data_IF_403289732536
#
_entry.id   IF_403289732536
#
_cell.length_a   1.000
_cell.length_b   1.000
_cell.length_c   1.000
_cell.angle_alpha   90.00
_cell.angle_beta   90.00
_cell.angle_gamma   90.00
#
_symmetry.space_group_name_H-M   'P 1'
#
loop_
_entity.id
_entity.type
_entity.pdbx_description
1 polymer ?
#
# COMPACT_ATOMS: atom_id res chain seq x y z
N UNK A 1 -20.40 9.17 9.69
CA UNK A 1 -19.37 8.19 9.45
C UNK A 1 -19.62 7.41 8.86
N UNK A 2 -20.10 6.44 8.52
CA UNK A 2 -20.45 5.57 7.17
C UNK A 2 -20.52 6.01 5.97
N UNK A 3 -21.65 6.97 5.87
CA UNK A 3 -21.50 7.65 4.86
C UNK A 3 -19.78 8.47 3.87
N UNK A 4 -19.72 9.45 5.07
CA UNK A 4 -18.39 9.89 5.13
C UNK A 4 -17.37 9.33 5.06
N UNK A 5 -17.19 7.55 5.50
CA UNK A 5 -15.83 6.99 4.71
C UNK A 5 -16.35 6.70 3.28
N UNK A 6 -17.36 6.18 2.87
CA UNK A 6 -18.13 5.59 1.54
C UNK A 6 -17.90 7.07 0.49
N UNK A 7 -17.93 8.04 0.96
CA UNK A 7 -17.89 9.20 0.12
C UNK A 7 -15.89 9.48 -0.23
N UNK A 8 -15.23 9.22 0.97
CA UNK A 8 -13.77 9.53 0.91
C UNK A 8 -13.51 8.19 0.13
N UNK A 9 -13.98 6.94 -0.57
CA UNK A 9 -13.82 5.73 -1.04
C UNK A 9 -12.76 4.76 -0.13
N UNK A 10 -13.52 5.31 1.41
CA UNK A 10 -12.63 4.37 2.15
C UNK A 10 -13.24 2.81 2.22
N UNK A 11 -13.11 2.23 2.84
CA UNK A 11 -13.68 0.44 3.64
C UNK A 11 -14.23 1.14 4.81
N UNK A 12 -15.61 0.28 4.95
CA UNK A 12 -16.58 0.94 5.65
C UNK A 12 -17.06 -0.53 6.91
N UNK A 13 -15.74 -1.19 6.83
CA UNK A 13 -15.59 -2.14 8.10
C UNK A 13 -15.71 -1.35 9.48
N UNK A 14 -16.24 -2.50 10.42
CA UNK A 14 -16.41 -1.54 11.62
C UNK A 14 -15.24 -1.45 12.60
N UNK A 15 -14.50 -2.13 11.53
CA UNK A 15 -13.01 -1.61 11.98
C UNK A 15 -12.44 -0.38 11.87
N UNK A 16 -12.59 0.06 10.53
CA UNK A 16 -12.51 1.14 9.99
C UNK A 16 -12.95 2.65 10.09
N UNK A 17 -14.29 1.97 11.07
CA UNK A 17 -15.40 3.11 11.88
C UNK A 17 -14.85 3.64 12.83
N UNK A 18 -14.08 2.31 13.86
CA UNK A 18 -13.65 2.72 14.67
C UNK A 18 -11.94 3.44 14.43
N UNK A 19 -11.53 2.65 13.77
CA UNK A 19 -9.91 3.65 13.78
C UNK A 19 -10.48 5.30 13.72
N UNK A 20 -11.03 5.35 12.69
CA UNK A 20 -11.07 6.67 12.45
C UNK A 20 -12.03 7.80 12.98
N UNK A 21 -12.62 7.24 14.15
CA UNK A 21 -13.32 7.50 15.10
C UNK A 21 -12.17 7.92 16.20
N UNK A 22 -11.53 7.07 16.41
CA UNK A 22 -10.51 7.44 17.46
C UNK A 22 -8.58 8.17 16.79
N UNK A 23 -8.77 7.69 15.36
CA UNK A 23 -7.50 8.66 14.69
C UNK A 23 -8.28 9.71 13.30
N UNK A 24 -8.56 10.00 13.24
CA UNK A 24 -9.31 10.73 11.87
C UNK A 24 -8.31 11.12 11.04
N UNK A 25 -7.93 12.12 11.71
CA UNK A 25 -6.34 12.68 10.61
C UNK A 25 -5.19 11.36 10.25
N UNK A 26 -5.05 10.37 10.78
CA UNK A 26 -4.32 9.36 11.18
C UNK A 26 -4.74 8.16 10.06
N UNK A 27 -5.96 8.44 9.63
CA UNK A 27 -6.73 7.28 9.33
C UNK A 27 -6.68 7.65 7.37
N UNK A 28 -7.33 9.11 7.61
CA UNK A 28 -7.27 9.68 6.33
C UNK A 28 -5.56 10.00 5.56
N UNK A 29 -5.06 9.89 6.06
CA UNK A 29 -3.57 10.08 5.59
C UNK A 29 -3.06 8.52 5.24
N UNK A 30 -3.26 7.68 6.30
CA UNK A 30 -3.27 6.10 5.72
C UNK A 30 -4.31 5.72 4.39
N UNK A 31 -5.51 5.86 4.49
CA UNK A 31 -6.73 5.79 2.97
C UNK A 31 -5.87 5.98 2.03
N UNK A 32 -5.48 7.96 2.29
CA UNK A 32 -4.52 8.03 0.89
C UNK A 32 -3.52 7.16 0.37
N UNK A 33 -2.59 6.89 1.38
CA UNK A 33 -1.76 6.27 0.87
C UNK A 33 -1.96 4.71 0.33
N UNK A 34 -2.85 4.14 1.28
CA UNK A 34 -3.20 2.75 0.46
C UNK A 34 -4.32 2.99 -0.72
N UNK A 35 -5.20 3.98 -1.01
CA UNK A 35 -5.39 4.55 -2.45
C UNK A 35 -4.05 4.53 -3.57
N UNK A 36 -2.95 5.11 -3.29
CA UNK A 36 -1.66 5.46 -4.13
C UNK A 36 -0.78 4.28 -4.49
N UNK A 37 -0.40 3.71 -3.46
CA UNK A 37 -0.03 2.13 -3.17
C UNK A 37 -0.38 0.82 -3.41
N UNK A 38 -1.18 0.78 -2.45
CA UNK A 38 -1.91 -0.23 -2.63
C UNK A 38 -1.89 -1.20 -0.94
N UNK A 39 -2.27 -2.24 -1.03
CA UNK A 39 -1.68 -3.17 0.20
C UNK A 39 0.09 -3.21 -0.05
N UNK A 40 0.70 -2.54 0.81
CA UNK A 40 2.02 -2.37 1.16
C UNK A 40 2.42 -3.57 2.17
N UNK A 41 1.75 -4.07 2.70
CA UNK A 41 2.20 -5.13 3.74
C UNK A 41 2.08 -6.62 3.73
N UNK A 42 2.07 -6.88 2.29
CA UNK A 42 2.56 -8.16 1.34
C UNK A 42 3.80 -7.89 1.13
N UNK A 43 4.82 -6.85 1.51
CA UNK A 43 5.92 -6.55 1.34
C UNK A 43 7.18 -7.64 2.24
N UNK A 44 8.14 -7.41 1.90
CA UNK A 44 8.76 -7.89 2.85
C UNK A 44 9.91 -6.67 3.71
N UNK A 45 9.77 -6.79 4.89
CA UNK A 45 10.49 -5.24 5.55
C UNK A 45 11.88 -4.64 4.26
N UNK A 46 12.81 -5.19 4.37
CA UNK A 46 13.50 -4.69 3.19
C UNK A 46 13.07 -3.95 2.11
N UNK A 47 12.76 -4.64 1.24
CA UNK A 47 11.77 -4.12 0.58
C UNK A 47 10.94 -2.97 0.81
N UNK A 48 10.23 -3.33 1.73
CA UNK A 48 9.55 -2.30 2.15
C UNK A 48 10.04 -0.84 2.71
N UNK A 49 10.86 -0.73 3.36
CA UNK A 49 12.10 0.47 3.87
C UNK A 49 13.02 0.88 2.50
N UNK A 50 13.65 -0.37 1.85
CA UNK A 50 14.77 0.52 1.14
C UNK A 50 14.19 0.42 -0.48
N UNK A 51 13.20 -0.38 -0.71
CA UNK A 51 13.12 -0.56 -2.52
C UNK A 51 13.99 -1.71 -2.67
N UNK A 52 13.84 -1.42 -3.85
CA UNK A 52 14.62 -2.93 -4.80
C UNK A 52 16.05 -2.45 -5.25
N UNK A 53 17.21 -3.11 -4.92
CA UNK A 53 18.55 -3.04 -6.04
C UNK A 53 18.21 -3.37 -7.23
N UNK A 54 18.95 -2.61 -8.44
CA UNK A 54 19.00 -3.43 -9.63
C UNK A 54 19.82 -4.64 -9.49
N UNK A 55 19.00 -5.66 -10.59
CA UNK A 55 18.93 -7.38 -10.41
C UNK A 55 18.16 -8.11 -9.61
N UNK A 56 18.12 -7.38 -8.28
CA UNK A 56 16.92 -8.02 -7.66
C UNK A 56 16.13 -8.18 -8.14
N UNK A 57 15.30 -9.54 -7.60
CA UNK A 57 14.45 -10.25 -7.52
C UNK A 57 13.33 -10.39 -6.90
N UNK A 58 12.05 -9.73 -6.32
CA UNK A 58 11.46 -10.18 -5.23
C UNK A 58 10.14 -11.27 -5.83
N UNK A 59 9.80 -11.90 -4.23
CA UNK A 59 8.42 -12.20 -4.56
C UNK A 59 7.26 -12.20 -3.56
N UNK A 60 6.62 -11.75 -4.53
CA UNK A 60 5.10 -10.37 -3.69
C UNK A 60 3.54 -11.68 -4.00
N UNK A 61 3.45 -12.01 -2.65
CA UNK A 61 2.14 -12.78 -2.69
C UNK A 61 1.02 -11.83 -2.31
N UNK A 62 0.12 -11.40 -3.39
CA UNK A 62 -0.75 -10.72 -3.09
C UNK A 62 -2.04 -11.23 -2.43
N UNK A 63 -2.01 -12.60 -3.01
CA UNK A 63 -3.61 -13.25 -2.53
C UNK A 63 -3.19 -15.33 -2.77
N UNK A 64 -3.95 -15.77 -2.23
CA UNK A 64 -3.59 -17.16 -2.11
C UNK A 64 -3.55 -17.67 -3.40
N UNK A 65 -2.68 -18.21 -3.81
CA UNK A 65 -2.48 -18.55 -5.03
C UNK A 65 -1.59 -17.89 -6.04
N UNK A 66 -1.62 -16.49 -5.23
CA UNK A 66 -1.38 -15.45 -6.58
C UNK A 66 0.21 -15.05 -6.21
N UNK A 67 1.28 -15.27 -6.80
CA UNK A 67 2.40 -14.50 -6.76
C UNK A 67 2.98 -13.45 -7.51
N UNK A 68 3.29 -12.51 -7.53
CA UNK A 68 3.79 -12.09 -8.35
C UNK A 68 5.39 -12.05 -8.60
N UNK A 69 6.16 -12.38 -9.61
CA UNK A 69 7.37 -11.69 -9.61
C UNK A 69 8.30 -11.09 -10.18
N UNK A 70 8.76 -9.66 -9.30
CA UNK A 70 8.99 -8.45 -9.56
C UNK A 70 10.61 -8.95 -9.86
N UNK A 71 10.83 -8.16 -10.80
CA UNK A 71 12.62 -8.17 -11.23
C UNK A 71 13.17 -6.49 -11.55
N UNK A 72 13.97 -5.72 -10.72
CA UNK A 72 14.23 -4.87 -11.39
C UNK A 72 15.29 -4.65 -12.27
N UNK A 73 15.45 -4.67 -13.33
CA UNK A 73 16.70 -4.28 -14.36
C UNK A 73 17.07 -3.12 -14.09
N UNK A 74 17.18 -2.05 -14.08
CA UNK A 74 17.43 -0.82 -13.87
C UNK A 74 16.83 0.29 -14.03
N UNK A 75 17.40 1.79 -13.68
CA UNK A 75 16.77 2.82 -13.50
C UNK A 75 17.43 3.42 -14.90
N UNK A 76 16.10 4.45 -15.67
CA UNK A 76 16.70 5.44 -16.72
C UNK A 76 17.48 6.55 -15.85
N UNK A 77 17.84 7.62 -16.54
CA UNK A 77 18.75 8.92 -16.28
C UNK A 77 16.87 9.54 -15.59
N UNK A 78 17.14 11.14 -15.46
CA UNK A 78 15.69 11.74 -15.21
C UNK A 78 15.81 12.43 -16.55
N UNK A 79 14.62 12.74 -16.37
CA UNK A 79 14.39 12.88 -17.76
C UNK A 79 14.57 15.25 -17.82
N UNK A 80 14.77 15.85 -19.01
CA UNK A 80 15.15 16.96 -18.43
C UNK A 80 13.82 18.05 -17.74
#
# INVERSE_FOLDING_TARGET
>A
IRHELSEMGAQTTDEDISAYCLYPKVYQDYNKFVKDFGDVSVLDTPTFFFGMKRGEEIQVTIEKGKTLIIKMNGFSEPDE
#
